data_IF_215505354382
#
_entry.id   IF_215505354382
#
_cell.length_a   1.000
_cell.length_b   1.000
_cell.length_c   1.000
_cell.angle_alpha   90.00
_cell.angle_beta   90.00
_cell.angle_gamma   90.00
#
_symmetry.space_group_name_H-M   'P 1'
#
loop_
_entity.id
_entity.type
_entity.pdbx_description
1 polymer ?
#
# COMPACT_ATOMS: atom_id res chain seq x y z
N UNK A 1 -33.28 16.75 28.05
CA UNK A 1 -31.68 17.04 28.88
C UNK A 1 -30.54 17.74 28.21
N UNK A 2 -30.27 17.05 27.19
CA UNK A 2 -28.80 17.64 26.70
C UNK A 2 -28.80 18.95 25.91
N UNK A 3 -29.92 18.86 25.10
CA UNK A 3 -30.02 20.14 24.49
C UNK A 3 -30.16 21.66 25.08
N UNK A 4 -30.58 21.42 26.48
CA UNK A 4 -31.00 22.60 27.14
C UNK A 4 -29.40 22.76 27.78
N UNK A 5 -28.55 21.49 28.33
CA UNK A 5 -27.23 22.18 28.98
C UNK A 5 -26.46 22.52 27.90
N UNK A 6 -26.49 21.49 26.65
CA UNK A 6 -25.48 22.67 25.10
C UNK A 6 -25.69 24.17 25.27
N UNK A 7 -27.29 24.68 25.47
CA UNK A 7 -27.64 26.08 25.15
C UNK A 7 -27.51 26.77 26.27
N UNK A 8 -27.55 26.29 27.06
CA UNK A 8 -26.51 26.75 28.59
C UNK A 8 -25.49 26.96 28.91
N UNK A 9 -24.29 25.73 28.59
CA UNK A 9 -23.15 26.33 28.19
C UNK A 9 -22.49 27.61 27.19
N UNK A 10 -23.17 26.97 26.06
CA UNK A 10 -23.42 27.92 24.84
C UNK A 10 -23.16 29.85 25.48
N UNK A 11 -24.51 29.92 26.13
CA UNK A 11 -24.87 30.73 26.73
C UNK A 11 -24.29 31.30 27.80
N UNK A 12 -23.63 30.72 29.12
CA UNK A 12 -22.66 30.71 29.43
C UNK A 12 -20.98 31.36 29.35
N UNK A 13 -20.77 30.49 28.02
CA UNK A 13 -19.44 30.57 27.34
C UNK A 13 -19.36 32.27 26.34
N UNK A 14 -20.45 32.49 25.72
CA UNK A 14 -20.92 33.89 25.20
C UNK A 14 -20.81 34.95 26.25
N UNK A 15 -21.23 34.85 27.61
CA UNK A 15 -21.13 36.14 28.64
C UNK A 15 -19.63 36.21 29.36
N UNK A 16 -19.05 35.47 29.31
CA UNK A 16 -17.66 34.98 30.12
C UNK A 16 -16.46 35.60 28.80
N UNK A 17 -16.94 35.30 27.38
CA UNK A 17 -16.07 35.47 26.37
C UNK A 17 -16.11 36.63 25.76
N UNK A 18 -16.68 37.97 26.38
CA UNK A 18 -16.84 38.87 24.99
C UNK A 18 -15.94 38.82 23.91
N UNK A 19 -16.76 39.51 22.68
CA UNK A 19 -15.40 39.46 21.13
C UNK A 19 -14.70 40.59 21.33
N UNK A 20 -13.32 39.93 20.43
CA UNK A 20 -12.28 40.79 20.56
C UNK A 20 -11.51 40.60 21.96
N UNK A 21 -12.22 39.94 23.44
CA UNK A 21 -11.22 40.20 24.34
C UNK A 21 -10.37 38.91 23.90
N UNK A 22 -8.92 39.39 25.14
CA UNK A 22 -7.85 38.26 24.89
C UNK A 22 -8.11 36.89 25.49
N UNK A 23 -9.34 37.34 26.54
CA UNK A 23 -9.15 35.95 27.08
C UNK A 23 -10.04 34.89 26.39
N UNK A 24 -10.54 35.61 25.34
CA UNK A 24 -11.51 34.90 24.41
C UNK A 24 -10.29 34.22 23.16
N UNK A 25 -8.92 35.50 22.76
CA UNK A 25 -8.24 35.06 21.82
C UNK A 25 -7.50 33.40 22.56
N UNK A 26 -7.35 33.60 23.59
CA UNK A 26 -6.78 32.70 24.23
C UNK A 26 -7.42 31.43 24.60
N UNK A 27 -8.75 31.28 24.85
CA UNK A 27 -9.42 30.50 24.82
C UNK A 27 -9.86 29.47 23.54
N UNK A 28 -9.36 30.56 22.53
CA UNK A 28 -9.82 29.80 21.06
C UNK A 28 -8.73 29.53 20.41
N UNK A 29 -7.29 29.94 21.00
CA UNK A 29 -6.23 29.57 20.87
C UNK A 29 -6.01 27.76 21.23
N UNK A 30 -6.60 28.07 22.64
CA UNK A 30 -6.26 26.43 23.54
C UNK A 30 -6.99 25.77 22.71
N UNK A 31 -8.56 25.91 22.20
CA UNK A 31 -9.65 24.88 21.73
C UNK A 31 -9.23 24.78 20.21
N UNK A 32 -7.87 25.83 19.65
CA UNK A 32 -7.72 25.00 18.16
C UNK A 32 -6.74 24.11 18.40
N UNK A 33 -5.49 24.37 19.58
CA UNK A 33 -4.64 23.57 19.88
C UNK A 33 -5.34 21.92 19.78
N UNK A 34 -6.00 21.74 20.81
CA UNK A 34 -6.76 20.56 21.31
C UNK A 34 -7.68 19.94 20.14
N UNK A 35 -7.92 20.89 19.11
CA UNK A 35 -8.36 20.15 17.97
C UNK A 35 -7.51 20.00 16.82
N UNK A 36 -6.40 20.72 17.11
CA UNK A 36 -5.09 20.22 16.02
C UNK A 36 -4.21 18.62 16.44
N UNK A 37 -4.17 18.93 17.92
CA UNK A 37 -3.48 17.11 18.44
C UNK A 37 -4.84 15.86 18.14
N UNK A 38 -5.91 16.55 18.56
CA UNK A 38 -7.06 15.20 18.15
C UNK A 38 -6.23 15.06 16.66
N UNK A 39 -7.24 15.70 15.52
CA UNK A 39 -6.63 15.43 14.56
C UNK A 39 -5.39 15.15 14.27
N UNK A 40 -4.26 15.38 14.41
CA UNK A 40 -2.64 14.78 14.18
C UNK A 40 -2.87 13.41 14.69
N UNK A 41 -3.21 13.00 15.78
CA UNK A 41 -3.55 11.45 16.10
C UNK A 41 -4.19 10.79 15.15
N UNK A 42 -5.11 11.42 14.63
CA UNK A 42 -6.02 10.77 13.55
C UNK A 42 -5.00 10.45 12.22
N UNK A 43 -4.60 11.42 11.49
CA UNK A 43 -3.77 11.39 10.42
C UNK A 43 -2.75 10.36 10.89
N UNK A 44 -1.78 10.53 11.73
CA UNK A 44 -0.58 9.65 12.11
C UNK A 44 -1.00 8.44 12.17
N UNK A 45 -2.22 7.50 12.53
CA UNK A 45 -2.80 6.19 12.63
C UNK A 45 -3.14 6.03 10.64
N UNK A 46 -3.69 7.06 10.23
CA UNK A 46 -3.96 6.79 9.29
C UNK A 46 -2.41 6.79 8.23
N UNK A 47 -1.76 7.25 8.32
CA UNK A 47 -0.17 7.44 7.69
C UNK A 47 0.65 5.85 8.53
N UNK A 48 0.60 5.31 9.28
CA UNK A 48 0.81 4.11 10.25
C UNK A 48 0.54 3.24 9.30
N UNK A 49 -0.90 2.80 9.27
CA UNK A 49 -1.73 1.97 8.43
C UNK A 49 -1.31 1.93 7.10
N UNK A 50 -1.36 2.72 6.25
CA UNK A 50 -0.45 3.34 4.59
C UNK A 50 0.89 2.50 4.22
N UNK A 51 1.56 3.01 5.52
CA UNK A 51 3.06 2.31 5.51
C UNK A 51 2.90 0.61 5.75
N UNK A 52 1.84 0.28 6.68
CA UNK A 52 2.04 -1.06 7.04
C UNK A 52 1.50 -2.13 6.20
N UNK A 53 0.18 -1.54 5.16
CA UNK A 53 -0.74 -1.84 3.69
C UNK A 53 0.56 -1.69 2.40
N UNK A 54 2.12 -0.89 2.58
CA UNK A 54 2.94 -0.50 1.72
C UNK A 54 4.03 -1.87 1.90
N UNK A 55 4.62 -1.64 2.58
CA UNK A 55 5.17 -2.76 3.40
C UNK A 55 4.31 -4.37 3.47
N UNK A 56 3.58 -4.39 3.33
CA UNK A 56 3.17 -5.71 2.84
C UNK A 56 3.01 -5.99 1.36
N UNK A 57 2.98 -5.00 0.54
CA UNK A 57 2.94 -5.35 -0.97
C UNK A 57 4.54 -5.60 -1.52
N UNK A 58 5.57 -4.90 -1.08
CA UNK A 58 6.54 -5.05 -1.13
C UNK A 58 7.72 -6.44 -0.41
N UNK A 59 6.95 -6.57 0.60
CA UNK A 59 7.12 -7.97 1.38
C UNK A 59 6.96 -9.05 -0.11
N UNK A 60 5.26 -9.28 0.10
CA UNK A 60 5.03 -9.79 -1.11
C UNK A 60 5.52 -9.83 -2.32
N UNK A 61 5.65 -9.08 -3.03
CA UNK A 61 6.69 -8.61 -4.46
C UNK A 61 7.90 -9.54 -3.94
N UNK A 62 8.61 -9.25 -2.77
CA UNK A 62 9.77 -9.86 -2.95
C UNK A 62 9.59 -11.18 -2.57
N UNK A 63 8.88 -11.71 -2.03
CA UNK A 63 8.60 -13.22 -1.92
C UNK A 63 8.59 -13.69 -3.53
N UNK A 64 7.60 -13.50 -4.34
CA UNK A 64 7.22 -13.74 -5.54
C UNK A 64 8.27 -13.43 -6.54
N UNK A 65 9.24 -12.29 -6.39
CA UNK A 65 10.23 -12.54 -7.33
C UNK A 65 11.69 -13.12 -6.65
N UNK A 66 11.51 -13.65 -5.60
CA UNK A 66 12.50 -15.07 -5.42
C UNK A 66 11.88 -16.41 -5.35
N UNK A 67 10.76 -16.23 -6.16
CA UNK A 67 9.83 -17.79 -6.14
C UNK A 67 9.35 -18.08 -4.65
N UNK A 68 9.41 -17.32 -3.82
CA UNK A 68 8.78 -18.50 -2.35
C UNK A 68 8.26 -18.73 -2.26
N UNK A 69 7.77 -19.34 -1.32
CA UNK A 69 6.37 -19.80 -0.82
C UNK A 69 5.57 -18.45 0.19
N UNK A 70 3.78 -18.12 -0.58
CA UNK A 70 3.07 -17.19 -0.08
C UNK A 70 3.03 -17.52 1.62
N UNK A 71 3.34 -18.55 2.71
CA UNK A 71 3.05 -18.76 3.36
C UNK A 71 4.72 -18.41 4.07
N UNK A 72 5.50 -17.96 3.74
CA UNK A 72 6.59 -17.46 4.16
C UNK A 72 6.59 -16.35 4.68
N UNK A 73 5.54 -15.39 4.44
CA UNK A 73 5.47 -14.17 4.75
C UNK A 73 5.05 -14.44 6.34
N UNK A 74 4.16 -15.28 7.13
CA UNK A 74 3.59 -15.38 8.53
C UNK A 74 5.02 -16.32 9.06
N UNK A 75 5.37 -16.96 8.46
CA UNK A 75 6.22 -18.44 8.96
C UNK A 75 7.15 -17.94 9.68
N UNK A 76 8.42 -17.21 8.38
CA UNK A 76 9.20 -16.87 8.41
C UNK A 76 9.37 -15.26 9.04
N UNK A 77 8.91 -14.58 7.41
CA UNK A 77 9.49 -12.89 7.88
C UNK A 77 8.58 -12.30 9.11
N UNK A 78 7.73 -12.41 10.02
CA UNK A 78 6.79 -12.74 11.44
C UNK A 78 7.72 -12.81 12.33
N UNK A 79 8.42 -14.10 12.27
CA UNK A 79 9.18 -14.49 13.31
C UNK A 79 11.10 -13.77 13.11
N UNK A 80 11.12 -13.56 12.35
CA UNK A 80 12.19 -12.71 11.93
C UNK A 80 12.35 -11.34 12.46
N UNK A 81 11.07 -10.93 11.54
CA UNK A 81 11.03 -9.44 12.40
C UNK A 81 10.83 -8.79 14.35
N UNK A 82 10.37 -10.23 15.23
CA UNK A 82 10.07 -10.16 15.79
C UNK A 82 11.64 -10.96 17.07
N UNK A 83 12.50 -11.04 16.11
CA UNK A 83 13.66 -11.73 16.93
C UNK A 83 14.37 -10.35 16.56
N UNK A 84 14.39 -9.86 15.44
CA UNK A 84 15.03 -8.47 15.15
C UNK A 84 14.38 -7.40 16.60
N UNK A 85 13.26 -7.23 16.43
CA UNK A 85 12.39 -7.07 18.04
C UNK A 85 13.51 -6.78 18.83
N UNK A 86 13.05 -8.17 19.70
CA UNK A 86 13.85 -8.63 20.42
C UNK A 86 15.16 -8.79 20.74
N UNK A 87 16.58 -8.78 19.76
CA UNK A 87 17.71 -7.96 19.92
C UNK A 87 18.11 -6.59 20.45
N UNK A 88 16.79 -5.64 20.13
CA UNK A 88 16.89 -4.24 20.13
C UNK A 88 16.53 -4.24 21.07
N UNK A 89 15.34 -4.70 22.08
CA UNK A 89 14.39 -4.49 23.51
C UNK A 89 13.75 -3.88 23.28
N UNK A 90 12.89 -3.48 21.57
CA UNK A 90 12.10 -2.50 21.33
C UNK A 90 10.38 -3.14 21.11
N UNK A 91 9.80 -3.13 22.23
CA UNK A 91 8.55 -3.66 21.98
C UNK A 91 7.71 -2.93 20.86
N UNK A 92 8.06 -1.52 20.66
CA UNK A 92 7.48 -0.94 19.71
C UNK A 92 7.37 -1.49 18.05
N UNK A 93 8.60 -2.42 18.07
CA UNK A 93 8.54 -2.90 16.23
C UNK A 93 8.07 -4.22 16.29
N UNK A 94 8.07 -4.76 17.67
CA UNK A 94 7.40 -6.14 17.76
C UNK A 94 5.89 -6.01 17.49
N UNK A 95 5.19 -4.81 17.85
CA UNK A 95 3.47 -5.04 17.68
C UNK A 95 3.29 -4.28 16.31
N UNK A 96 4.64 -3.44 15.19
CA UNK A 96 4.38 -3.11 14.39
C UNK A 96 4.75 -4.24 13.41
N UNK A 97 5.50 -5.17 13.44
CA UNK A 97 5.59 -6.40 12.95
C UNK A 97 4.81 -7.30 12.67
N UNK A 98 3.53 -6.76 14.05
CA UNK A 98 2.32 -7.49 14.12
C UNK A 98 1.57 -7.41 13.25
N UNK A 99 1.29 -6.12 13.05
CA UNK A 99 0.29 -5.53 12.29
C UNK A 99 0.82 -5.55 10.38
N UNK A 100 1.77 -6.00 10.31
CA UNK A 100 1.43 -6.21 8.94
C UNK A 100 1.09 -7.43 8.81
N UNK A 101 0.41 -7.33 7.61
CA UNK A 101 -1.17 -7.96 6.90
C UNK A 101 -0.11 -9.25 6.31
N UNK A 102 0.18 -10.26 6.50
CA UNK A 102 1.38 -11.12 5.57
C UNK A 102 1.02 -12.88 5.91
N UNK A 103 -0.30 -12.95 5.95
CA UNK A 103 -1.01 -14.36 6.15
C UNK A 103 -0.64 -14.83 4.79
N UNK A 104 -0.79 -15.82 4.04
CA UNK A 104 -0.90 -16.67 3.33
C UNK A 104 -2.08 -16.32 2.13
N UNK A 105 -3.42 -16.13 2.82
CA UNK A 105 -4.18 -15.21 1.77
C UNK A 105 -3.84 -13.79 1.60
N UNK A 106 -3.11 -12.75 2.08
CA UNK A 106 -2.91 -11.97 2.32
C UNK A 106 -1.84 -11.36 0.82
N UNK A 107 -0.79 -12.84 1.23
CA UNK A 107 0.35 -12.44 0.64
C UNK A 107 -0.20 -12.91 -1.09
N UNK A 108 -1.21 -14.10 -0.92
CA UNK A 108 -1.82 -14.20 -2.64
C UNK A 108 -2.43 -13.28 -3.36
N UNK A 109 -3.12 -12.58 -2.69
CA UNK A 109 -4.20 -11.49 -3.23
C UNK A 109 -3.30 -10.10 -3.26
N UNK A 110 -2.56 -9.79 -2.99
CA UNK A 110 -1.47 -9.02 -2.90
C UNK A 110 -0.44 -9.32 -4.47
N UNK A 111 -0.22 -9.90 -4.27
CA UNK A 111 0.79 -10.77 -5.69
C UNK A 111 -0.14 -10.62 -7.26
N UNK A 112 -1.53 -11.78 -6.76
CA UNK A 112 -2.75 -11.08 -7.84
C UNK A 112 -2.82 -9.75 -7.83
N UNK A 113 -2.57 -8.88 -7.42
CA UNK A 113 -2.91 -7.23 -7.52
C UNK A 113 -1.91 -6.58 -8.46
N UNK A 114 -0.68 -7.18 -7.63
CA UNK A 114 0.59 -6.84 -8.30
C UNK A 114 0.52 -7.38 -10.03
N UNK A 115 0.12 -8.53 -10.50
CA UNK A 115 0.24 -9.06 -11.09
C UNK A 115 -0.72 -8.05 -11.95
N UNK A 116 -1.53 -8.00 -11.63
CA UNK A 116 -2.80 -7.10 -12.28
C UNK A 116 -2.20 -5.88 -12.97
N UNK A 117 -1.69 -5.37 -11.69
CA UNK A 117 -1.64 -3.73 -12.05
C UNK A 117 -0.27 -3.83 -13.44
N UNK A 118 0.58 -4.54 -13.22
CA UNK A 118 1.45 -5.10 -14.12
C UNK A 118 1.04 -5.41 -15.67
N UNK A 119 -0.07 -6.38 -15.76
CA UNK A 119 -0.55 -6.75 -16.94
C UNK A 119 -1.42 -5.21 -17.41
N UNK A 120 -1.79 -4.27 -16.61
CA UNK A 120 -2.63 -3.11 -16.74
C UNK A 120 -1.21 -2.10 -17.76
N UNK A 121 -0.58 -2.27 -16.94
CA UNK A 121 0.89 -1.40 -17.32
C UNK A 121 0.93 -1.87 -19.03
N UNK A 122 1.26 -2.80 -19.17
CA UNK A 122 1.36 -3.62 -20.53
C UNK A 122 0.51 -3.30 -21.14
N UNK A 123 -0.89 -3.42 -21.02
CA UNK A 123 -1.66 -2.69 -22.17
C UNK A 123 -1.60 -1.34 -22.55
N UNK A 124 -1.69 -0.48 -21.40
CA UNK A 124 -1.23 1.18 -21.56
C UNK A 124 -0.16 0.91 -22.49
N UNK A 125 0.85 0.51 -22.02
CA UNK A 125 1.73 0.33 -23.51
C UNK A 125 1.24 0.27 -24.63
N UNK A 126 1.14 -0.59 -24.94
CA UNK A 126 0.22 -1.55 -25.88
C UNK A 126 -0.15 0.17 -26.80
N UNK A 127 -1.23 0.19 -26.44
CA UNK A 127 -2.59 1.16 -26.91
C UNK A 127 -1.55 2.41 -26.73
N UNK A 128 -0.69 2.85 -26.45
CA UNK A 128 0.36 4.01 -26.65
C UNK A 128 0.98 3.72 -27.57
N UNK A 129 1.67 2.83 -28.00
CA UNK A 129 2.08 2.89 -29.28
C UNK A 129 2.19 3.06 -30.63
N UNK A 130 3.31 3.72 -31.10
CA UNK A 130 2.72 3.94 -32.81
C UNK A 130 2.74 2.87 -33.60
N UNK A 131 3.79 2.12 -33.63
CA UNK A 131 3.95 0.44 -34.25
C UNK A 131 4.38 -0.36 -33.46
N UNK A 132 4.03 -1.63 -33.49
CA UNK A 132 4.49 -3.00 -32.97
C UNK A 132 4.26 -3.70 -34.01
N UNK A 133 5.18 -4.81 -33.49
CA UNK A 133 5.24 -6.06 -33.96
C UNK A 133 5.32 -7.68 -33.14
N UNK A 134 4.80 -8.69 -33.60
CA UNK A 134 5.15 -9.64 -32.73
C UNK A 134 5.96 -10.52 -32.79
N UNK A 135 6.52 -11.29 -32.10
CA UNK A 135 7.44 -12.17 -32.19
C UNK A 135 6.68 -13.35 -31.53
N UNK A 136 6.90 -14.64 -32.09
CA UNK A 136 6.44 -15.91 -31.82
C UNK A 136 8.08 -16.65 -31.54
N UNK A 137 8.02 -17.12 -30.46
CA UNK A 137 9.50 -18.33 -29.75
C UNK A 137 8.34 -19.39 -29.55
N UNK A 138 8.94 -20.81 -30.20
CA UNK A 138 8.67 -21.95 -29.58
C UNK A 138 9.62 -22.78 -29.49
N UNK A 139 9.64 -23.33 -28.15
CA UNK A 139 10.17 -24.28 -27.60
C UNK A 139 9.89 -25.82 -27.26
N UNK A 140 10.07 -26.42 -27.23
CA UNK A 140 9.93 -27.97 -26.35
C UNK A 140 10.39 -28.42 -25.34
N UNK A 141 9.56 -28.61 -24.05
CA UNK A 141 10.12 -28.66 -22.75
C UNK A 141 10.86 -29.92 -22.65
N UNK A 142 11.20 -30.10 -21.34
CA UNK A 142 11.84 -31.85 -20.76
C UNK A 142 11.04 -32.75 -21.06
N UNK A 143 9.80 -32.94 -21.45
CA UNK A 143 8.61 -33.76 -21.29
C UNK A 143 7.73 -33.61 -22.68
N UNK A 144 8.82 -33.17 -23.78
CA UNK A 144 8.53 -32.63 -24.85
C UNK A 144 7.17 -32.07 -25.27
N UNK A 145 6.51 -31.19 -24.72
CA UNK A 145 5.41 -30.57 -24.33
C UNK A 145 5.43 -28.77 -24.93
N UNK A 146 5.07 -28.99 -26.27
CA UNK A 146 5.52 -27.25 -26.93
C UNK A 146 4.80 -26.48 -26.45
N UNK A 147 5.84 -25.22 -25.87
CA UNK A 147 5.90 -23.88 -25.54
C UNK A 147 5.89 -22.88 -26.41
N UNK A 148 4.89 -22.26 -26.80
CA UNK A 148 4.98 -20.68 -26.97
C UNK A 148 4.68 -19.30 -26.64
N UNK A 149 5.91 -18.40 -26.67
CA UNK A 149 5.77 -17.25 -26.08
C UNK A 149 5.54 -16.27 -27.07
N UNK A 150 5.09 -15.23 -27.02
CA UNK A 150 4.68 -14.27 -27.39
C UNK A 150 5.15 -12.82 -27.18
N UNK A 151 5.60 -12.64 -27.77
CA UNK A 151 6.24 -11.11 -27.31
C UNK A 151 5.55 -10.17 -27.91
N UNK A 152 5.75 -9.01 -27.39
CA UNK A 152 5.21 -7.65 -28.16
C UNK A 152 6.37 -6.73 -28.51
N UNK A 153 6.96 -6.51 -29.99
CA UNK A 153 8.20 -5.41 -30.04
C UNK A 153 7.61 -4.30 -30.51
N UNK A 154 7.78 -2.78 -29.61
CA UNK A 154 6.94 -1.73 -29.88
C UNK A 154 8.20 -0.90 -29.72
N UNK A 155 7.11 0.55 -30.03
CA UNK A 155 8.23 2.01 -29.99
C UNK A 155 6.94 2.89 -29.96
N UNK A 156 7.45 3.12 -28.61
CA UNK A 156 6.50 4.29 -27.84
C UNK A 156 6.37 5.96 -28.44
N UNK A 157 5.51 6.65 -27.98
CA UNK A 157 5.61 8.69 -28.27
C UNK A 157 7.02 8.85 -28.22
N UNK A 158 7.44 8.49 -27.18
CA UNK A 158 9.27 8.91 -27.17
C UNK A 158 10.42 8.36 -28.29
N UNK A 159 9.80 7.29 -29.63
CA UNK A 159 10.30 6.62 -30.08
C UNK A 159 11.30 5.57 -29.56
N UNK A 160 11.08 5.38 -28.43
CA UNK A 160 12.31 4.53 -27.29
C UNK A 160 11.29 2.64 -27.68
N UNK A 161 12.60 2.05 -28.38
CA UNK A 161 11.98 0.30 -28.33
C UNK A 161 12.13 -0.47 -27.38
N UNK A 162 11.09 -1.14 -27.11
CA UNK A 162 11.08 -2.17 -26.27
C UNK A 162 10.53 -3.31 -26.76
N UNK A 163 10.63 -4.80 -25.70
CA UNK A 163 10.13 -5.78 -25.98
C UNK A 163 9.68 -6.57 -24.78
N UNK A 164 8.47 -7.15 -24.37
CA UNK A 164 7.93 -7.28 -23.31
C UNK A 164 7.29 -9.02 -24.05
N UNK A 165 7.38 -9.80 -22.95
CA UNK A 165 6.35 -10.78 -22.76
C UNK A 165 4.67 -10.78 -22.50
N UNK A 166 4.11 -10.80 -23.65
CA UNK A 166 2.60 -11.06 -23.96
C UNK A 166 1.67 -11.84 -23.18
N UNK A 167 2.15 -13.41 -23.71
CA UNK A 167 1.39 -14.36 -23.05
C UNK A 167 2.50 -15.82 -23.30
N UNK A 168 1.82 -16.71 -23.05
CA UNK A 168 3.06 -18.07 -23.14
C UNK A 168 1.97 -19.29 -23.44
N UNK A 169 1.53 -20.05 -24.39
CA UNK A 169 0.49 -21.03 -24.63
C UNK A 169 1.21 -22.13 -24.32
N UNK A 170 0.63 -23.36 -24.12
CA UNK A 170 0.81 -24.24 -23.82
C UNK A 170 0.32 -25.56 -24.52
N UNK A 171 0.46 -26.73 -25.42
CA UNK A 171 0.01 -27.73 -26.00
C UNK A 171 -0.33 -29.18 -25.26
#
# INVERSE_FOLDING_TARGET
MILTDIIKHNIRLKLKLVLGSELRREYVAKKKQEIRRRQFVFTKRSCESLAMTEASYEIALLLTKKKKSFSDGEEIVKPCLRIFANCLCNKNIEKKADEIALSKQTVTRRTEELASDVSQQLKDLVQSCIFFSLALDESTDIIDVAQLCIFIRGIDDNFSVFEELLSRVTS
#
